data_IF_152055270703
#
_entry.id   IF_152055270703
#
_cell.length_a   1.000
_cell.length_b   1.000
_cell.length_c   1.000
_cell.angle_alpha   90.00
_cell.angle_beta   90.00
_cell.angle_gamma   90.00
#
_symmetry.space_group_name_H-M   'P 1'
#
loop_
_entity.id
_entity.type
_entity.pdbx_description
1 polymer ?
#
# COMPACT_ATOMS: atom_id res chain seq x y z
N UNK A 1 -3.40 -4.88 -0.32
CA UNK A 1 -3.95 -3.84 0.79
C UNK A 1 -5.33 -5.11 1.33
N UNK A 2 -5.50 -4.86 2.72
CA UNK A 2 -6.52 -5.43 3.57
C UNK A 2 -7.34 -4.84 4.03
N UNK A 3 -8.56 -5.26 4.20
CA UNK A 3 -9.96 -4.56 5.26
C UNK A 3 -9.44 -4.88 6.52
N UNK A 4 -8.75 -6.15 6.76
CA UNK A 4 -8.40 -6.20 8.39
C UNK A 4 -7.02 -5.12 9.07
N UNK A 5 -7.39 -4.18 9.78
CA UNK A 5 -6.34 -3.54 10.26
C UNK A 5 -5.90 -3.96 11.47
N UNK A 6 -5.02 -4.65 11.77
CA UNK A 6 -3.94 -4.75 12.82
C UNK A 6 -3.33 -4.14 13.62
N UNK A 7 -3.11 -2.86 13.31
CA UNK A 7 -1.94 -1.88 14.02
C UNK A 7 -0.61 -2.32 13.67
N UNK A 8 -0.31 -3.43 12.75
CA UNK A 8 0.89 -3.73 12.02
C UNK A 8 2.04 -2.49 11.77
N UNK A 9 2.95 -2.54 12.07
CA UNK A 9 3.75 -1.00 11.99
C UNK A 9 4.30 -0.89 10.07
N UNK A 10 4.27 -1.65 9.38
CA UNK A 10 4.45 -1.19 8.12
C UNK A 10 2.48 -1.35 7.70
N UNK A 11 1.40 -1.60 8.31
CA UNK A 11 0.10 -0.65 7.23
C UNK A 11 0.14 0.66 7.45
N UNK A 12 -0.53 1.28 6.31
CA UNK A 12 -0.63 2.04 6.05
C UNK A 12 -2.31 2.60 5.89
N UNK A 13 -2.78 3.46 6.59
CA UNK A 13 -4.38 3.45 6.47
C UNK A 13 -4.77 4.38 5.07
N UNK A 14 -5.54 3.96 4.57
CA UNK A 14 -6.68 4.34 3.68
C UNK A 14 -7.61 4.68 4.05
N UNK A 15 -7.99 5.96 4.20
CA UNK A 15 -9.30 6.39 4.45
C UNK A 15 -10.21 5.97 3.82
N UNK A 16 -11.31 5.48 3.47
CA UNK A 16 -12.65 5.05 2.58
C UNK A 16 -13.60 4.44 3.33
N UNK A 17 -14.67 3.76 2.31
CA UNK A 17 -15.74 3.06 3.05
C UNK A 17 -16.13 1.73 1.91
N UNK A 18 -15.29 0.59 2.83
CA UNK A 18 -14.71 0.66 4.32
C UNK A 18 -13.17 0.93 4.37
N UNK A 19 -12.73 1.43 5.43
CA UNK A 19 -11.40 1.57 6.01
C UNK A 19 -10.58 0.40 5.18
N UNK A 20 -9.23 0.73 5.05
CA UNK A 20 -8.54 -0.78 4.69
C UNK A 20 -7.21 -0.18 5.11
N UNK A 21 -6.55 -1.11 4.58
CA UNK A 21 -4.54 -0.52 5.24
C UNK A 21 -3.85 -1.16 3.64
N UNK A 22 -2.79 -0.43 3.70
CA UNK A 22 -2.22 -0.79 2.50
C UNK A 22 -0.66 -1.37 3.57
N UNK A 23 -0.20 -2.65 3.03
CA UNK A 23 0.80 -3.23 3.58
C UNK A 23 2.00 -2.89 2.54
N UNK A 24 3.28 -1.69 3.56
CA UNK A 24 4.09 -1.13 2.96
C UNK A 24 5.27 -2.62 2.56
N UNK A 25 5.58 -3.77 3.14
CA UNK A 25 6.33 -4.68 3.46
C UNK A 25 5.94 -5.41 1.75
N UNK A 26 4.98 -5.75 1.77
CA UNK A 26 4.53 -7.13 0.60
C UNK A 26 4.39 -6.22 -0.79
N UNK A 27 5.33 -5.59 -1.01
CA UNK A 27 6.09 -5.30 -2.15
C UNK A 27 5.79 -6.50 -3.37
N UNK A 28 5.30 -6.39 -4.72
CA UNK A 28 5.32 -7.64 -5.73
C UNK A 28 5.45 -7.11 -6.57
N UNK A 29 6.21 -7.37 -7.77
CA UNK A 29 6.50 -7.03 -9.07
C UNK A 29 5.01 -7.80 -9.79
N UNK A 30 4.11 -7.09 -10.50
CA UNK A 30 3.12 -7.90 -10.90
C UNK A 30 2.92 -7.20 -12.73
N UNK A 31 2.52 -7.58 -13.22
CA UNK A 31 2.32 -7.75 -14.72
C UNK A 31 1.16 -7.83 -14.64
N UNK A 32 0.38 -5.98 -14.77
CA UNK A 32 -0.65 -5.59 -14.77
C UNK A 32 -1.82 -5.51 -16.12
N UNK A 33 -1.48 -5.90 -17.01
CA UNK A 33 -1.73 -5.67 -18.46
C UNK A 33 -2.03 -7.49 -18.69
N UNK A 34 -1.14 -8.26 -18.10
CA UNK A 34 -1.67 -9.55 -19.15
C UNK A 34 -2.82 -9.78 -17.57
N UNK A 35 -2.96 -9.74 -16.51
CA UNK A 35 -4.03 -9.58 -15.57
C UNK A 35 -4.99 -8.43 -15.36
N UNK A 36 -5.23 -7.69 -16.75
CA UNK A 36 -6.32 -7.01 -17.06
C UNK A 36 -6.34 -6.18 -15.67
N UNK A 37 -5.70 -5.76 -15.04
CA UNK A 37 -6.19 -4.84 -13.92
C UNK A 37 -6.75 -3.65 -13.94
N UNK A 38 -7.48 -3.00 -13.29
CA UNK A 38 -8.31 -1.94 -13.17
C UNK A 38 -8.19 -1.11 -12.11
N UNK A 39 -8.39 0.02 -12.58
CA UNK A 39 -8.35 1.38 -11.28
C UNK A 39 -9.50 1.57 -10.79
N UNK A 40 -8.98 0.80 -9.37
CA UNK A 40 -10.47 1.25 -8.47
C UNK A 40 -10.62 2.66 -8.13
N UNK A 41 -9.25 3.32 -8.26
CA UNK A 41 -9.35 4.76 -7.06
C UNK A 41 -7.84 5.26 -7.33
N UNK A 42 -7.79 6.23 -6.42
CA UNK A 42 -6.25 6.99 -6.20
C UNK A 42 -6.71 6.78 -4.63
N UNK A 43 -5.31 7.11 -4.16
CA UNK A 43 -5.12 7.00 -2.38
C UNK A 43 -4.97 8.87 -2.40
N UNK A 44 -4.82 9.52 -1.28
CA UNK A 44 -4.29 10.77 -1.00
C UNK A 44 -2.81 10.88 -1.10
N UNK A 45 -1.86 11.66 -1.39
CA UNK A 45 -0.53 11.81 -1.36
C UNK A 45 0.25 11.75 -0.31
N UNK A 46 0.20 12.07 1.04
CA UNK A 46 0.21 11.81 2.14
C UNK A 46 0.64 10.04 2.70
N UNK A 47 -0.38 9.30 1.97
CA UNK A 47 -0.64 8.17 2.28
C UNK A 47 0.50 7.35 1.38
N UNK A 48 0.48 7.62 0.42
CA UNK A 48 1.50 7.23 -0.99
C UNK A 48 2.93 7.29 -0.76
N UNK A 49 3.01 8.58 0.37
CA UNK A 49 4.08 9.37 0.92
C UNK A 49 4.70 8.22 1.84
N UNK A 50 3.67 7.96 2.59
CA UNK A 50 4.31 6.74 4.12
C UNK A 50 4.25 5.48 3.34
N UNK A 51 4.02 5.22 2.40
CA UNK A 51 4.03 3.52 1.77
C UNK A 51 5.50 3.73 1.70
N UNK A 52 5.60 4.86 1.18
CA UNK A 52 7.37 4.90 0.37
C UNK A 52 8.28 5.40 1.61
N UNK A 53 7.62 5.24 2.36
CA UNK A 53 8.59 5.89 3.41
C UNK A 53 8.95 4.10 4.15
N UNK A 54 7.75 3.54 4.11
CA UNK A 54 8.24 2.62 5.24
C UNK A 54 8.85 1.46 3.87
N UNK A 55 8.28 1.39 2.43
CA UNK A 55 8.79 0.90 2.13
C UNK A 55 10.60 0.74 2.00
N UNK A 56 11.12 1.78 1.65
CA UNK A 56 12.44 2.69 1.80
C UNK A 56 13.14 1.99 3.14
N UNK A 57 12.56 1.89 4.18
CA UNK A 57 13.01 1.24 5.30
C UNK A 57 13.59 0.17 5.12
N UNK A 58 12.93 -0.95 4.60
CA UNK A 58 13.10 -2.58 3.75
C UNK A 58 13.90 -2.63 2.78
N UNK A 59 13.52 -2.05 1.60
CA UNK A 59 14.43 -2.26 0.84
C UNK A 59 15.51 -1.09 0.03
N UNK A 60 15.69 0.01 0.77
CA UNK A 60 16.04 1.30 -0.10
C UNK A 60 17.56 1.38 1.31
N UNK A 61 18.01 0.44 1.29
CA UNK A 61 19.45 0.95 2.03
C UNK A 61 20.20 2.24 2.68
N UNK A 62 20.73 2.71 3.35
CA UNK A 62 21.53 3.88 3.08
C UNK A 62 22.36 3.87 2.00
#
# INVERSE_FOLDING_TARGET
>A
MTTKIKGYPFEVVVPGCPEGAVLADQVKSLDWRKRNAKKKGSVPGLVLAEVRAKAKALIGGL
#
